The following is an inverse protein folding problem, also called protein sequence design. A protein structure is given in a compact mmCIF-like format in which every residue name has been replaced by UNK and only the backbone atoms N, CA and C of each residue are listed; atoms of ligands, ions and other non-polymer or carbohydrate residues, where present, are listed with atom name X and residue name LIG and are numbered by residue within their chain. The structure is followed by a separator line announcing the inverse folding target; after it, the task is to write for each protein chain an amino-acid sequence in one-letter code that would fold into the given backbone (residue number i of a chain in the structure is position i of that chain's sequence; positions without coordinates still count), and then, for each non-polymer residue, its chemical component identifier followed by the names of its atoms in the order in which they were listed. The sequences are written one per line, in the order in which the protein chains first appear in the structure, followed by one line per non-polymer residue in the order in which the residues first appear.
data_IF_622744378638
#
_entry.id   IF_622744378638
#
_cell.length_a   1.000
_cell.length_b   1.000
_cell.length_c   1.000
_cell.angle_alpha   90.00
_cell.angle_beta   90.00
_cell.angle_gamma   90.00
#
_symmetry.space_group_name_H-M   'P 1'
#
loop_
_entity.id
_entity.type
_entity.pdbx_description
1 polymer ?
#
# COMPACT_ATOMS: atom_id res chain seq x y z
N UNK A 1 -28.32 36.99 -5.69
CA UNK A 1 -28.83 35.59 -5.75
C UNK A 1 -27.60 34.90 -4.80
N UNK A 2 -28.13 34.19 -4.00
CA UNK A 2 -26.99 33.66 -2.69
C UNK A 2 -26.42 32.28 -3.54
N UNK A 3 -25.29 32.02 -3.33
CA UNK A 3 -25.02 30.34 -3.49
C UNK A 3 -25.43 29.28 -2.65
N UNK A 4 -26.43 28.60 -3.40
CA UNK A 4 -26.82 27.79 -2.95
C UNK A 4 -25.42 27.06 -2.00
N UNK A 5 -25.47 26.98 -0.68
CA UNK A 5 -24.16 25.67 -0.08
C UNK A 5 -24.26 24.53 -0.75
N UNK A 6 -22.86 24.56 -1.59
CA UNK A 6 -23.04 23.28 -2.00
C UNK A 6 -23.24 21.74 -1.48
N UNK A 7 -24.70 21.35 -1.55
CA UNK A 7 -25.09 20.12 -1.17
C UNK A 7 -24.64 18.18 -1.07
N UNK A 8 -24.12 18.67 0.25
CA UNK A 8 -23.40 17.59 1.09
C UNK A 8 -24.32 16.06 1.41
N UNK A 9 -23.84 15.19 1.15
CA UNK A 9 -24.85 13.66 0.96
C UNK A 9 -23.65 12.61 1.23
N UNK A 10 -24.34 11.31 2.33
CA UNK A 10 -23.73 10.01 2.35
C UNK A 10 -24.32 8.94 1.44
N UNK A 11 -22.98 7.90 0.88
CA UNK A 11 -23.69 6.86 0.19
C UNK A 11 -22.99 5.95 0.47
N UNK A 12 -23.51 5.04 0.25
CA UNK A 12 -22.99 3.36 0.57
C UNK A 12 -22.03 3.05 -0.58
N UNK A 13 -20.90 2.22 -0.76
CA UNK A 13 -19.82 1.98 -1.71
C UNK A 13 -19.71 0.44 -1.52
N UNK A 14 -18.99 -0.35 -2.18
CA UNK A 14 -18.24 -1.86 -1.43
C UNK A 14 -16.83 -1.49 -1.78
N UNK A 15 -16.83 -2.71 -1.15
CA UNK A 15 -15.57 -3.10 -1.10
C UNK A 15 -14.99 -4.39 -2.39
N UNK A 16 -13.46 -4.69 -2.64
CA UNK A 16 -13.50 -5.78 -3.90
C UNK A 16 -12.26 -6.47 -2.82
N UNK A 17 -12.64 -7.98 -2.85
CA UNK A 17 -11.45 -8.83 -2.37
C UNK A 17 -10.69 -9.06 -3.02
N UNK A 18 -9.67 -9.81 -3.13
CA UNK A 18 -8.79 -10.11 -3.97
C UNK A 18 -7.58 -11.38 -3.42
N UNK A 19 -7.50 -12.61 -3.58
CA UNK A 19 -6.46 -13.41 -2.80
C UNK A 19 -5.12 -13.19 -3.58
N UNK A 20 -4.22 -13.41 -2.50
CA UNK A 20 -2.79 -13.42 -3.11
C UNK A 20 -1.83 -14.10 -2.68
N UNK A 21 -0.53 -14.49 -3.05
CA UNK A 21 0.26 -15.48 -2.54
C UNK A 21 0.45 -15.60 -1.13
N UNK A 22 0.72 -14.26 -0.51
CA UNK A 22 1.08 -14.20 0.71
C UNK A 22 -0.20 -14.17 1.92
N UNK A 23 -1.01 -14.47 0.87
CA UNK A 23 -2.74 -14.37 2.07
C UNK A 23 -4.22 -13.53 0.76
N UNK A 24 -4.53 -12.30 1.46
CA UNK A 24 -5.49 -11.75 0.63
C UNK A 24 -5.56 -10.28 1.12
N UNK A 25 -6.19 -9.44 -0.12
CA UNK A 25 -6.26 -7.91 0.11
C UNK A 25 -7.94 -7.94 0.21
N UNK A 26 -8.15 -6.77 0.79
CA UNK A 26 -9.48 -6.23 0.50
C UNK A 26 -9.10 -4.80 0.56
N UNK A 27 -9.25 -4.20 -0.80
CA UNK A 27 -9.78 -2.63 -1.06
C UNK A 27 -11.01 -2.00 -1.33
N UNK A 28 -10.56 -0.64 -0.51
CA UNK A 28 -11.73 0.00 -0.64
C UNK A 28 -11.37 1.61 -1.39
N UNK A 29 -12.26 2.25 -2.18
CA UNK A 29 -12.16 3.46 -2.61
C UNK A 29 -12.98 4.32 -1.66
N UNK A 30 -12.30 5.68 -1.27
CA UNK A 30 -12.93 6.65 0.24
C UNK A 30 -13.21 8.47 -0.55
N UNK A 31 -14.06 9.08 -0.37
CA UNK A 31 -14.29 10.22 -0.66
C UNK A 31 -12.72 10.91 -0.76
N UNK A 32 -12.85 12.01 -2.08
CA UNK A 32 -11.48 12.36 -2.08
C UNK A 32 -10.37 11.43 -2.67
N UNK A 33 -8.88 12.14 -2.94
CA UNK A 33 -7.88 11.05 -3.26
C UNK A 33 -7.64 10.15 -2.05
N UNK A 34 -8.14 9.50 -1.16
CA UNK A 34 -8.28 8.60 -0.57
C UNK A 34 -8.75 6.93 -0.79
N UNK A 35 -7.83 6.35 -1.02
CA UNK A 35 -7.59 4.89 -1.47
C UNK A 35 -7.36 3.66 0.84
N UNK A 36 -8.03 2.76 0.49
CA UNK A 36 -7.74 1.54 1.70
C UNK A 36 -7.78 0.13 1.57
N UNK A 37 -6.70 -0.07 2.06
CA UNK A 37 -6.72 -1.31 1.80
C UNK A 37 -6.67 -2.02 3.25
N UNK A 38 -6.64 -3.62 3.44
CA UNK A 38 -6.65 -4.18 4.80
C UNK A 38 -6.35 -5.60 3.83
N UNK A 39 -4.52 -6.31 4.45
CA UNK A 39 -4.17 -6.69 3.64
C UNK A 39 -3.58 -7.89 5.17
N UNK A 40 -4.43 -8.96 4.76
CA UNK A 40 -4.37 -10.57 5.30
C UNK A 40 -3.22 -11.06 4.89
N UNK A 41 -2.10 -11.14 5.76
CA UNK A 41 -0.78 -11.81 5.46
C UNK A 41 -0.29 -12.95 6.43
N UNK A 42 -0.62 -14.19 5.53
CA UNK A 42 -0.87 -15.54 6.70
C UNK A 42 1.57 -14.94 7.21
N UNK A 43 1.66 -15.74 8.60
CA UNK A 43 2.51 -15.82 8.89
C UNK A 43 3.60 -16.49 8.17
N UNK A 44 5.09 -16.12 8.46
CA UNK A 44 6.54 -16.30 7.46
C UNK A 44 5.98 -15.77 6.46
N UNK A 45 4.92 -15.01 5.69
CA UNK A 45 4.73 -15.19 4.19
C UNK A 45 5.23 -13.22 4.35
N UNK A 46 5.91 -12.11 3.17
CA UNK A 46 6.25 -11.13 2.75
C UNK A 46 5.56 -10.63 1.80
N UNK A 47 5.61 -9.50 1.88
CA UNK A 47 5.41 -8.59 0.24
C UNK A 47 6.73 -8.49 -0.61
N UNK A 48 6.26 -8.14 -1.73
CA UNK A 48 7.44 -7.66 -2.51
C UNK A 48 7.68 -6.23 -1.43
N UNK A 49 9.74 -6.35 -2.20
CA UNK A 49 10.58 -5.17 -1.87
C UNK A 49 9.82 -4.21 -2.58
N UNK A 50 9.33 -2.62 -2.58
CA UNK A 50 8.54 -1.98 -3.65
C UNK A 50 8.47 -0.67 -3.29
N UNK A 51 8.86 0.46 -3.89
CA UNK A 51 8.41 1.73 -3.89
C UNK A 51 6.77 2.91 -4.24
N UNK A 52 6.61 3.44 -4.44
CA UNK A 52 6.01 4.56 -5.20
C UNK A 52 6.49 5.63 -5.32
N UNK A 53 6.58 6.10 -6.48
CA UNK A 53 7.01 7.43 -7.05
C UNK A 53 6.30 8.49 -6.56
N UNK A 54 4.79 8.60 -6.50
CA UNK A 54 3.83 9.70 -6.10
C UNK A 54 2.87 9.04 -5.19
N UNK A 55 2.77 7.93 -4.57
CA UNK A 55 2.16 7.79 -3.72
C UNK A 55 2.75 7.43 -1.93
N UNK A 56 1.76 8.51 -1.00
CA UNK A 56 2.45 8.34 0.05
C UNK A 56 1.26 7.05 1.19
N UNK A 57 1.65 6.13 1.62
CA UNK A 57 1.50 5.45 2.13
C UNK A 57 1.33 5.49 4.11
N UNK A 58 0.12 5.23 4.66
CA UNK A 58 0.19 4.73 6.30
C UNK A 58 -0.07 3.36 6.30
N UNK A 59 0.80 2.12 6.87
CA UNK A 59 0.08 1.13 7.62
C UNK A 59 0.21 1.18 8.98
N UNK A 60 -1.08 0.91 9.25
CA UNK A 60 -1.38 0.80 10.59
C UNK A 60 -1.62 -1.08 11.11
N UNK A 61 -1.06 -1.84 11.84
CA UNK A 61 -0.93 -2.92 12.33
C UNK A 61 -2.36 -2.77 13.07
N UNK A 62 -3.00 -3.53 12.69
CA UNK A 62 -4.72 -3.91 13.26
C UNK A 62 -5.06 -5.46 14.20
N UNK A 63 -4.30 -6.11 13.68
CA UNK A 63 -4.06 -7.75 14.24
C UNK A 63 -2.44 -8.09 13.82
N UNK A 64 -1.68 -9.00 14.84
CA UNK A 64 -0.82 -9.62 14.74
C UNK A 64 0.52 -9.00 15.70
N UNK A 65 1.71 -9.27 14.24
CA UNK A 65 2.97 -9.01 14.20
C UNK A 65 4.01 -8.86 12.96
N UNK A 66 4.05 -7.93 12.45
CA UNK A 66 4.65 -7.66 11.20
C UNK A 66 6.64 -7.12 11.89
N UNK A 67 6.94 -7.44 10.96
CA UNK A 67 8.67 -6.84 10.54
C UNK A 67 8.26 -6.36 9.36
N UNK A 68 8.68 -4.28 9.90
CA UNK A 68 8.86 -3.79 8.19
C UNK A 68 10.53 -3.45 7.79
N UNK A 69 10.41 -4.16 6.84
CA UNK A 69 12.29 -3.88 6.69
C UNK A 69 11.51 -2.75 5.84
N UNK A 70 12.49 -1.16 6.13
CA UNK A 70 12.36 0.21 5.00
C UNK A 70 12.74 0.82 5.07
N UNK A 71 13.75 1.68 3.98
CA UNK A 71 14.85 2.95 3.61
C UNK A 71 13.88 4.65 3.31
N UNK A 72 14.84 5.00 3.31
CA UNK A 72 14.65 6.56 2.16
C UNK A 72 14.80 6.25 1.06
N UNK A 73 14.77 7.60 0.17
CA UNK A 73 14.86 7.86 -1.47
C UNK A 73 16.04 7.36 -1.78
N UNK A 74 17.33 7.16 -0.93
CA UNK A 74 18.25 7.26 -1.30
C UNK A 74 19.09 5.93 -1.05
N UNK A 75 18.23 5.22 -0.68
CA UNK A 75 18.59 3.48 0.15
C UNK A 75 18.77 2.41 -1.16
N UNK A 76 18.59 2.80 -2.16
CA UNK A 76 18.31 2.01 -3.15
C UNK A 76 19.67 2.27 -4.10
N UNK A 77 19.97 3.75 -4.29
CA UNK A 77 20.95 4.46 -4.99
C UNK A 77 22.05 3.90 -3.83
N UNK A 78 22.16 4.27 -3.16
CA UNK A 78 23.45 4.37 -1.74
C UNK A 78 23.16 3.83 -0.87
N UNK A 79 23.26 2.35 -1.10
CA UNK A 79 23.07 1.41 0.25
C UNK A 79 23.82 1.38 1.42
N UNK A 80 25.00 1.39 1.10
CA UNK A 80 26.01 1.89 1.96
C UNK A 80 26.17 2.85 3.00
N UNK A 81 25.03 3.98 2.31
CA UNK A 81 25.11 4.98 3.34
C UNK A 81 23.79 5.79 3.72
N UNK A 82 22.71 4.66 3.32
CA UNK A 82 21.68 4.81 2.98
C UNK A 82 21.15 3.64 3.57
N UNK A 83 21.35 2.81 4.76
CA UNK A 83 21.19 1.26 5.01
C UNK A 83 19.27 1.61 5.15
N UNK A 84 18.93 0.18 4.64
CA UNK A 84 17.64 -0.50 4.89
C UNK A 84 17.62 -0.29 6.98
N UNK A 85 16.66 -0.23 7.21
CA UNK A 85 15.80 -0.42 8.63
C UNK A 85 15.39 -1.62 9.06
N UNK A 86 15.05 -2.02 10.25
CA UNK A 86 14.06 -2.71 10.50
C UNK A 86 13.26 -2.31 11.65
N UNK A 87 11.74 -2.57 11.62
CA UNK A 87 11.21 -2.05 12.85
C UNK A 87 10.40 -2.99 13.09
N UNK A 88 9.70 -4.16 14.18
CA UNK A 88 8.82 -4.61 14.32
C UNK A 88 8.21 -3.73 14.94
N UNK A 89 6.66 -4.00 14.56
CA UNK A 89 5.30 -3.38 15.02
C UNK A 89 4.26 -4.29 15.66
N UNK A 90 3.20 -3.91 16.26
CA UNK A 90 2.74 -4.20 17.04
C UNK A 90 1.23 -3.53 17.05
N UNK A 91 0.05 -4.79 17.43
CA UNK A 91 -1.28 -3.82 16.72
C UNK A 91 -1.30 -2.79 17.37
N UNK A 92 -2.05 -1.78 17.08
CA UNK A 92 -1.98 -0.02 17.48
C UNK A 92 -0.76 0.87 16.88
N UNK A 93 0.22 0.55 16.41
CA UNK A 93 1.65 1.01 15.84
C UNK A 93 1.38 1.31 14.50
N UNK A 94 1.91 2.52 13.62
CA UNK A 94 1.68 2.57 12.53
C UNK A 94 3.30 2.94 12.14
N UNK A 95 3.86 2.83 10.57
CA UNK A 95 4.61 3.15 9.56
C UNK A 95 3.75 4.55 8.84
N UNK A 96 4.65 5.25 8.22
CA UNK A 96 4.28 6.35 7.55
C UNK A 96 5.59 6.17 6.54
N UNK A 97 5.12 5.87 5.50
CA UNK A 97 5.85 5.44 3.81
C UNK A 97 5.67 6.76 3.29
N UNK A 98 6.68 8.19 2.96
CA UNK A 98 6.85 8.70 1.89
C UNK A 98 7.15 8.20 0.74
N UNK A 99 6.66 8.41 -0.77
CA UNK A 99 6.96 8.44 -1.92
C UNK A 99 8.53 8.10 -2.26
N UNK A 100 9.22 7.21 -3.04
CA UNK A 100 10.06 6.60 -3.09
C UNK A 100 11.03 6.28 -2.04
N UNK A 101 10.38 6.11 -1.03
CA UNK A 101 10.90 5.16 -0.05
C UNK A 101 10.73 3.85 -0.36
N UNK A 102 11.93 3.19 -0.31
CA UNK A 102 11.70 1.71 -0.71
C UNK A 102 11.27 0.92 0.82
N UNK A 103 10.32 0.03 0.68
CA UNK A 103 9.86 -1.07 1.97
C UNK A 103 9.04 -2.61 1.76
N UNK A 104 9.14 -3.14 2.69
CA UNK A 104 8.24 -4.57 2.69
C UNK A 104 7.85 -4.75 3.97
N UNK A 105 6.78 -5.60 3.97
CA UNK A 105 6.25 -6.28 5.48
C UNK A 105 6.23 -7.94 5.66
N UNK A 106 7.06 -7.86 6.56
CA UNK A 106 7.03 -10.12 6.72
C UNK A 106 6.30 -9.71 7.77
N UNK A 107 5.38 -10.72 7.74
CA UNK A 107 4.58 -11.78 8.86
C UNK A 107 5.08 -12.33 9.73
N UNK A 108 5.60 -11.96 11.11
CA UNK A 108 6.46 -12.85 12.38
C UNK A 108 4.71 -13.78 12.78
N UNK A 109 3.61 -13.13 12.38
CA UNK A 109 2.07 -14.10 12.90
C UNK A 109 1.37 -13.60 11.94
N UNK A 110 0.15 -14.46 11.80
CA UNK A 110 -0.68 -14.25 11.04
C UNK A 110 -1.55 -12.76 11.67
N UNK A 111 -1.65 -11.41 10.41
CA UNK A 111 -1.45 -10.53 10.73
C UNK A 111 -2.72 -9.72 9.64
N UNK A 112 -3.11 -8.80 10.44
CA UNK A 112 -4.11 -8.12 9.70
C UNK A 112 -3.28 -6.34 9.33
N UNK A 113 -3.56 -6.05 8.41
CA UNK A 113 -2.32 -4.35 8.24
C UNK A 113 -3.95 -3.45 7.31
N UNK A 114 -3.62 -2.66 7.64
CA UNK A 114 -4.62 -1.44 7.21
C UNK A 114 -3.94 -0.39 6.51
N UNK A 115 -3.64 -0.58 5.28
CA UNK A 115 -3.11 0.44 4.21
C UNK A 115 -3.96 1.69 4.01
N UNK A 116 -3.52 2.83 4.43
CA UNK A 116 -4.35 3.96 3.85
C UNK A 116 -3.07 5.02 3.10
N UNK A 117 -3.48 5.31 2.05
CA UNK A 117 -3.01 5.92 1.33
C UNK A 117 -3.47 7.30 -0.01
N UNK A 118 -2.56 8.19 -0.89
CA UNK A 118 -3.32 8.97 -1.30
C UNK A 118 -3.41 8.25 -2.94
N UNK A 119 -4.30 8.93 -3.52
CA UNK A 119 -4.99 8.55 -4.95
C UNK A 119 -4.05 9.38 -6.23
N UNK A 120 -3.24 8.92 -6.36
CA UNK A 120 -2.38 9.94 -7.54
C UNK A 120 -1.58 9.51 -8.41
N UNK A 121 -1.45 9.68 -10.13
CA UNK A 121 -0.09 9.42 -10.32
C UNK A 121 0.23 8.12 -11.00
N UNK A 122 0.98 7.32 -10.13
CA UNK A 122 1.30 6.18 -9.87
C UNK A 122 0.64 4.89 -9.54
N UNK A 123 -0.36 4.40 -9.80
CA UNK A 123 -0.69 3.28 -8.62
C UNK A 123 -0.52 1.86 -8.91
N UNK A 124 0.58 1.82 -9.85
CA UNK A 124 1.86 1.29 -10.39
C UNK A 124 2.93 1.59 -9.17
N UNK A 125 3.46 0.21 -7.95
CA UNK A 125 4.68 0.26 -7.65
C UNK A 125 5.91 -0.11 -8.71
N UNK A 126 6.60 0.54 -7.98
CA UNK A 126 7.91 -0.68 -8.65
C UNK A 126 8.69 -1.15 -7.65
N UNK A 127 8.74 -2.26 -8.05
CA UNK A 127 9.62 -3.35 -7.64
C UNK A 127 10.33 -3.65 -7.75
N UNK A 128 11.09 -3.97 -6.59
CA UNK A 128 12.46 -4.16 -6.50
C UNK A 128 12.74 -6.01 -6.24
N UNK A 129 12.21 -6.56 -5.37
CA UNK A 129 12.50 -7.97 -5.21
C UNK A 129 11.25 -8.75 -4.70
N UNK A 130 10.67 -9.93 -5.67
CA UNK A 130 9.70 -10.49 -5.14
C UNK A 130 9.82 -12.13 -4.75
N UNK A 131 8.90 -12.92 -3.92
CA UNK A 131 8.85 -14.38 -3.83
C UNK A 131 7.92 -14.81 -4.51
N UNK A 132 7.46 -14.40 -5.48
CA UNK A 132 5.92 -14.88 -5.98
C UNK A 132 6.31 -15.16 -7.76
N UNK A 133 7.58 -14.15 -7.72
CA UNK A 133 8.20 -14.25 -9.24
C UNK A 133 6.73 -13.34 -10.53
N UNK A 134 6.60 -12.56 -10.16
CA UNK A 134 5.70 -11.14 -10.44
C UNK A 134 6.30 -10.16 -10.70
N UNK A 135 7.22 -10.20 -11.29
CA UNK A 135 8.54 -9.22 -11.96
C UNK A 135 8.26 -9.64 -13.47
N UNK A 136 8.10 -8.35 -13.90
CA UNK A 136 7.45 -8.41 -15.24
C UNK A 136 5.84 -8.68 -15.59
N UNK A 137 5.09 -8.79 -14.67
CA UNK A 137 3.83 -9.34 -15.05
C UNK A 137 2.47 -8.13 -14.35
N UNK A 138 2.92 -6.59 -14.98
CA UNK A 138 2.45 -5.89 -14.39
C UNK A 138 1.10 -5.45 -15.37
N UNK A 139 0.05 -6.22 -14.76
CA UNK A 139 -1.36 -5.87 -15.31
C UNK A 139 -1.69 -4.28 -16.15
N UNK A 140 -1.93 -4.45 -17.51
CA UNK A 140 -1.91 -3.42 -18.24
C UNK A 140 -3.46 -2.66 -17.62
N UNK A 141 -3.48 -1.89 -17.69
CA UNK A 141 -4.81 -0.97 -17.02
C UNK A 141 -5.06 -0.61 -18.40
N UNK A 142 -6.51 -1.27 -18.88
CA UNK A 142 -6.87 -1.02 -20.15
C UNK A 142 -7.86 0.50 -19.75
N UNK A 143 -6.91 1.95 -20.21
CA UNK A 143 -7.81 3.27 -20.31
C UNK A 143 -9.01 3.05 -21.32
N UNK A 144 -9.98 2.56 -21.06
CA UNK A 144 -10.94 2.97 -21.49
C UNK A 144 -11.53 4.26 -21.79
N UNK A 145 -11.04 5.45 -22.24
CA UNK A 145 -11.23 6.62 -22.55
C UNK A 145 -12.40 6.33 -23.61
N UNK A 146 -13.39 6.32 -23.49
CA UNK A 146 -14.85 6.39 -24.35
C UNK A 146 -14.85 7.80 -24.59
N UNK A 147 -13.97 8.32 -25.20
CA UNK A 147 -14.36 9.64 -25.56
C UNK A 147 -16.23 10.12 -26.56
N UNK A 148 -16.87 11.00 -25.82
CA UNK A 148 -18.06 11.48 -26.14
C UNK A 148 -17.78 12.70 -26.17
#
# INVERSE_FOLDING_TARGET
MGSEAEHKTSWKSKSTFTQKPWGSEIQWHAIGSVDGKCLKIKKGSRTSLKYYSLKDEVLFVYSGKILVIHGDELTIERPATHPYRESVLSPGEVVNIQSGCPYRIEAIEDSEVIEIGSRGGAIVPVMIEDDYDRVGNTPEIKTSIEEK
#
